data_IF_072077468811
#
_entry.id   IF_072077468811
#
_cell.length_a   1.000
_cell.length_b   1.000
_cell.length_c   1.000
_cell.angle_alpha   90.00
_cell.angle_beta   90.00
_cell.angle_gamma   90.00
#
_symmetry.space_group_name_H-M   'P 1'
#
loop_
_entity.id
_entity.type
_entity.pdbx_description
1 polymer ?
#
# COMPACT_ATOMS: atom_id res chain seq x y z
N UNK A 1 0.44 6.73 -31.56
CA UNK A 1 -1.44 6.64 -31.42
C UNK A 1 -2.08 5.95 -30.76
N UNK A 2 -2.36 4.61 -31.47
CA UNK A 2 -3.61 3.83 -30.88
C UNK A 2 -3.24 2.82 -29.67
N UNK A 3 -2.09 2.77 -30.24
CA UNK A 3 -1.55 1.64 -28.69
C UNK A 3 -1.00 2.67 -27.35
N UNK A 4 -1.09 3.78 -27.30
CA UNK A 4 -0.93 4.79 -26.24
C UNK A 4 -2.71 5.09 -25.74
N UNK A 5 -3.27 5.11 -26.66
CA UNK A 5 -4.73 5.09 -26.24
C UNK A 5 -5.48 3.46 -26.13
N UNK A 6 -5.02 2.68 -26.05
CA UNK A 6 -5.57 1.26 -25.74
C UNK A 6 -5.24 1.18 -24.19
N UNK A 7 -3.48 1.41 -24.04
CA UNK A 7 -3.09 1.09 -22.49
C UNK A 7 -3.80 2.27 -21.93
N UNK A 8 -4.00 3.60 -21.99
CA UNK A 8 -4.61 4.25 -21.50
C UNK A 8 -6.08 4.22 -21.03
N UNK A 9 -6.77 3.69 -21.98
CA UNK A 9 -8.00 3.10 -21.93
C UNK A 9 -8.50 1.72 -21.01
N UNK A 10 -7.57 0.99 -21.15
CA UNK A 10 -7.09 -0.51 -20.17
C UNK A 10 -6.66 0.31 -18.67
N UNK A 11 -6.14 0.93 -18.66
CA UNK A 11 -5.45 1.53 -17.04
C UNK A 11 -6.64 2.00 -16.41
N UNK A 12 -7.20 3.09 -16.96
CA UNK A 12 -8.95 3.95 -16.33
C UNK A 12 -9.42 2.71 -16.12
N UNK A 13 -10.22 1.79 -16.49
CA UNK A 13 -10.69 0.81 -16.38
C UNK A 13 -10.54 0.12 -15.31
N UNK A 14 -9.20 -0.20 -15.29
CA UNK A 14 -8.88 -1.20 -13.85
C UNK A 14 -8.70 -0.61 -12.79
N UNK A 15 -8.08 0.98 -12.98
CA UNK A 15 -8.09 1.81 -11.69
C UNK A 15 -9.88 2.17 -11.08
N UNK A 16 -10.73 2.10 -12.15
CA UNK A 16 -12.45 2.13 -11.78
C UNK A 16 -12.93 1.09 -10.97
N UNK A 17 -12.29 -0.12 -10.89
CA UNK A 17 -12.71 -1.38 -10.28
C UNK A 17 -12.50 -1.45 -8.95
N UNK A 18 -12.96 -1.22 -7.70
CA UNK A 18 -12.16 -0.84 -6.50
C UNK A 18 -12.02 -2.62 -6.05
N UNK A 19 -12.59 -3.00 -6.50
CA UNK A 19 -12.32 -4.47 -6.30
C UNK A 19 -11.17 -5.12 -6.28
N UNK A 20 -10.32 -4.43 -7.31
CA UNK A 20 -8.90 -5.03 -7.57
C UNK A 20 -7.92 -4.19 -6.71
N UNK A 21 -8.10 -2.87 -6.16
CA UNK A 21 -8.08 -2.56 -5.25
C UNK A 21 -8.06 -3.25 -3.58
N UNK A 22 -9.33 -3.81 -3.52
CA UNK A 22 -9.64 -4.65 -2.03
C UNK A 22 -8.93 -5.69 -2.38
N UNK A 23 -8.36 -6.21 -3.37
CA UNK A 23 -7.90 -8.13 -3.51
C UNK A 23 -6.54 -7.61 -3.24
N UNK A 24 -5.86 -6.61 -3.61
CA UNK A 24 -4.53 -6.19 -3.66
C UNK A 24 -4.06 -5.83 -2.39
N UNK A 25 -4.82 -4.97 -1.82
CA UNK A 25 -4.65 -4.41 -0.27
C UNK A 25 -4.89 -5.72 0.63
N UNK A 26 -6.03 -6.51 0.45
CA UNK A 26 -5.49 -8.03 1.69
C UNK A 26 -4.40 -9.12 0.94
N UNK A 27 -3.93 -9.04 -0.07
CA UNK A 27 -3.33 -9.71 -0.70
C UNK A 27 -1.71 -9.13 -0.04
N UNK A 28 -1.64 -7.42 -0.03
CA UNK A 28 -0.49 -7.15 0.49
C UNK A 28 -0.41 -7.25 1.93
N UNK A 29 -1.53 -6.84 2.56
CA UNK A 29 -1.15 -7.03 4.54
C UNK A 29 -1.29 -8.95 5.00
N UNK A 30 -1.70 -9.89 4.32
CA UNK A 30 -1.04 -10.86 4.12
C UNK A 30 0.29 -11.15 3.90
N UNK A 31 0.61 -10.23 3.02
CA UNK A 31 2.45 -11.10 2.50
C UNK A 31 2.99 -9.65 4.11
N UNK A 32 2.40 -8.82 4.20
CA UNK A 32 2.90 -7.59 5.40
C UNK A 32 3.04 -8.78 7.28
N UNK A 33 2.32 -9.78 7.16
CA UNK A 33 2.21 -10.21 8.64
C UNK A 33 3.10 -10.58 9.33
N UNK A 34 4.54 -10.90 8.54
CA UNK A 34 6.43 -11.01 9.13
C UNK A 34 6.59 -10.04 9.33
N UNK A 35 6.22 -8.25 9.26
CA UNK A 35 7.25 -7.44 9.58
C UNK A 35 5.74 -6.73 10.23
N UNK A 36 6.17 -6.41 11.83
CA UNK A 36 5.14 -6.29 12.84
C UNK A 36 5.04 -4.82 12.50
N UNK A 37 5.68 -3.84 12.36
CA UNK A 37 5.60 -2.49 12.10
C UNK A 37 4.79 -2.19 10.68
N UNK A 38 4.72 -2.61 9.94
CA UNK A 38 4.44 -2.48 8.59
C UNK A 38 2.74 -3.30 8.01
N UNK A 39 1.97 -2.67 8.12
CA UNK A 39 0.19 -2.75 7.69
C UNK A 39 -0.40 -2.34 6.35
N UNK A 40 -1.44 -2.58 6.07
CA UNK A 40 -2.97 -2.78 5.18
C UNK A 40 -3.66 -2.60 6.26
N UNK A 41 -4.66 -1.29 5.74
CA UNK A 41 -5.77 -1.30 6.38
C UNK A 41 -6.67 -2.84 6.02
N UNK A 42 -7.60 -3.29 7.30
CA UNK A 42 -8.33 -4.77 6.52
C UNK A 42 -10.04 -3.81 5.86
N UNK A 43 -9.97 -4.85 4.71
CA UNK A 43 -10.95 -4.40 4.06
C UNK A 43 -12.51 -5.02 4.27
N UNK A 44 -13.30 -4.78 4.31
CA UNK A 44 -14.62 -4.84 4.77
C UNK A 44 -15.78 -4.59 3.55
N UNK A 45 -15.42 -6.24 2.59
CA UNK A 45 -15.93 -6.61 1.99
C UNK A 45 -17.21 -6.70 1.81
N UNK A 46 -17.75 -6.68 2.42
CA UNK A 46 -19.55 -6.52 2.68
C UNK A 46 -19.81 -4.87 2.41
N UNK A 47 -19.42 -4.33 2.76
CA UNK A 47 -19.74 -2.72 2.57
C UNK A 47 -18.89 -2.08 1.58
N UNK A 48 -17.97 -2.77 0.08
CA UNK A 48 -17.11 -2.48 -0.46
C UNK A 48 -17.95 -3.10 -2.33
N UNK A 49 -17.93 -2.24 -3.02
CA UNK A 49 -18.30 -2.91 -4.18
C UNK A 49 -17.02 -2.27 -5.62
N UNK A 50 -17.81 -2.26 -6.59
CA UNK A 50 -16.67 -1.93 -7.48
C UNK A 50 -16.87 -0.03 -7.75
N UNK A 51 -17.19 0.80 -7.00
CA UNK A 51 -17.32 1.83 -6.93
C UNK A 51 -17.20 3.14 -5.50
N UNK A 52 -16.96 1.52 -4.59
CA UNK A 52 -16.80 2.17 -2.91
C UNK A 52 -16.09 0.91 -2.58
N UNK A 53 -14.55 1.64 -1.73
CA UNK A 53 -14.15 0.23 -1.07
C UNK A 53 -14.00 0.93 0.11
N UNK A 54 -14.49 0.27 1.26
CA UNK A 54 -14.76 0.73 2.58
C UNK A 54 -13.37 -0.32 3.19
N UNK A 55 -12.67 0.18 4.30
CA UNK A 55 -11.29 -0.32 4.84
C UNK A 55 -11.45 0.32 6.69
N UNK A 56 -10.74 -0.38 7.11
CA UNK A 56 -10.03 0.08 8.67
C UNK A 56 -9.74 1.33 8.77
N UNK A 57 -10.56 2.36 9.70
CA UNK A 57 -9.80 3.46 9.64
C UNK A 57 -8.29 3.62 10.10
N UNK A 58 -7.66 3.77 9.63
CA UNK A 58 -6.35 4.38 10.48
C UNK A 58 -5.59 5.81 10.49
N UNK A 59 -5.77 5.88 11.87
CA UNK A 59 -5.10 7.02 12.16
C UNK A 59 -3.36 7.50 12.56
N UNK A 60 -3.22 8.24 12.01
CA UNK A 60 -2.01 8.64 11.80
C UNK A 60 -1.89 9.78 11.06
N UNK A 61 -0.44 9.70 10.51
CA UNK A 61 -0.07 11.48 9.51
C UNK A 61 0.55 10.77 8.73
N UNK A 62 0.75 11.78 7.51
CA UNK A 62 1.44 11.15 6.41
C UNK A 62 2.89 11.39 6.94
N UNK A 63 3.60 9.76 6.19
CA UNK A 63 5.11 9.52 6.67
C UNK A 63 5.87 11.30 6.27
N UNK A 64 5.24 11.95 5.08
CA UNK A 64 6.37 13.40 5.19
C UNK A 64 6.70 14.51 6.36
N UNK A 65 5.29 13.86 7.59
CA UNK A 65 5.25 14.64 8.53
C UNK A 65 6.01 14.60 9.44
N UNK A 66 7.50 14.69 9.14
CA UNK A 66 8.67 14.74 10.12
C UNK A 66 8.15 15.46 11.58
N UNK A 67 7.79 16.49 11.68
CA UNK A 67 7.84 17.34 12.75
C UNK A 67 6.62 16.70 13.75
N UNK A 68 5.55 16.07 13.25
CA UNK A 68 4.88 15.40 14.40
C UNK A 68 5.39 14.21 14.58
N UNK A 69 5.71 13.23 14.15
CA UNK A 69 6.60 12.36 14.05
C UNK A 69 7.70 12.56 15.83
N UNK A 70 8.41 13.71 15.05
CA UNK A 70 9.42 14.00 15.69
C UNK A 70 8.97 14.01 17.47
N UNK A 71 7.78 15.30 17.32
CA UNK A 71 6.82 15.57 18.62
C UNK A 71 6.38 14.37 19.66
N UNK A 72 5.93 13.13 18.90
CA UNK A 72 5.21 12.09 19.19
C UNK A 72 6.87 11.09 19.54
N UNK A 73 7.93 11.57 19.49
CA UNK A 73 9.04 10.54 20.37
C UNK A 73 9.53 10.10 19.20
N UNK A 74 8.96 9.61 18.09
CA UNK A 74 9.32 8.30 16.99
C UNK A 74 10.53 8.18 16.79
N UNK A 75 11.16 7.34 16.76
CA UNK A 75 12.16 6.77 16.01
C UNK A 75 12.14 6.79 14.48
N UNK A 76 12.68 7.62 13.73
CA UNK A 76 12.43 7.48 12.23
C UNK A 76 13.48 6.92 11.76
N UNK A 77 14.47 6.85 12.51
CA UNK A 77 15.68 5.67 11.50
C UNK A 77 14.80 4.38 11.60
N UNK A 78 14.16 3.49 12.33
CA UNK A 78 13.42 2.49 12.72
C UNK A 78 12.24 2.71 11.92
N UNK A 79 11.68 3.73 11.64
CA UNK A 79 10.38 3.62 10.72
C UNK A 79 10.59 3.61 9.54
N UNK A 80 12.29 4.29 8.97
CA UNK A 80 12.60 4.01 7.79
C UNK A 80 12.69 2.66 7.52
N UNK A 81 13.72 2.15 8.30
CA UNK A 81 13.99 0.72 8.13
C UNK A 81 13.19 -0.62 7.64
N UNK A 82 12.02 -0.27 8.76
CA UNK A 82 10.61 -1.19 8.58
C UNK A 82 9.82 -0.91 7.27
N UNK A 83 9.49 0.30 6.67
CA UNK A 83 9.39 0.91 5.56
C UNK A 83 10.62 0.02 4.11
N UNK A 84 11.77 0.40 4.44
CA UNK A 84 12.30 -0.31 3.61
C UNK A 84 12.29 -2.02 3.30
N UNK A 85 12.82 -2.43 4.98
CA UNK A 85 12.19 -4.19 4.97
C UNK A 85 10.63 -4.25 4.31
N UNK A 86 9.23 -3.72 4.26
CA UNK A 86 8.56 -3.86 3.52
C UNK A 86 8.54 -3.82 2.04
N UNK A 87 9.04 -3.04 1.68
CA UNK A 87 9.20 -2.78 0.02
C UNK A 87 10.32 -3.65 -0.99
N UNK A 88 11.78 -4.11 -0.08
CA UNK A 88 12.45 -4.71 -0.31
C UNK A 88 11.67 -6.55 -0.15
N UNK A 89 10.96 -6.69 0.84
CA UNK A 89 10.06 -8.42 1.07
C UNK A 89 9.29 -8.51 -0.14
N UNK A 90 8.31 -7.28 -0.65
CA UNK A 90 7.35 -6.83 -1.46
C UNK A 90 8.72 -7.35 -2.60
N UNK A 91 9.41 -6.66 -3.43
CA UNK A 91 10.40 -6.65 -5.09
C UNK A 91 11.04 -8.18 -4.82
N UNK A 92 11.26 -9.02 -3.67
CA UNK A 92 12.40 -9.60 -3.40
C UNK A 92 11.94 -10.90 -3.03
N UNK A 93 10.80 -11.10 -2.16
CA UNK A 93 10.35 -12.20 -1.66
C UNK A 93 9.09 -12.56 -2.12
N UNK A 94 7.99 -11.88 -2.11
CA UNK A 94 7.07 -11.93 -2.61
C UNK A 94 6.12 -11.70 -4.15
N UNK A 95 7.33 -11.26 -4.90
CA UNK A 95 7.47 -11.14 -6.72
C UNK A 95 6.09 -10.37 -6.83
N UNK A 96 5.70 -9.23 -6.00
CA UNK A 96 5.27 -7.84 -6.52
C UNK A 96 5.10 -7.22 -5.80
N UNK A 97 4.99 -5.92 -6.23
CA UNK A 97 5.44 -4.71 -5.57
C UNK A 97 4.19 -3.54 -5.85
N UNK A 98 4.13 -2.58 -4.80
CA UNK A 98 3.31 -1.67 -4.64
C UNK A 98 4.07 -0.31 -5.28
N UNK A 99 3.46 -0.49 -6.57
CA UNK A 99 4.48 0.49 -7.95
C UNK A 99 4.15 1.79 -7.76
N UNK A 100 3.42 2.43 -6.62
CA UNK A 100 3.42 3.77 -6.12
C UNK A 100 3.14 4.38 -4.72
N UNK A 101 4.13 4.16 -4.23
CA UNK A 101 4.68 4.05 -2.81
C UNK A 101 4.81 5.69 -2.71
N UNK A 102 3.73 6.45 -2.92
CA UNK A 102 4.18 7.67 -2.86
C UNK A 102 4.16 7.68 -1.40
N UNK A 103 4.76 9.28 -1.05
CA UNK A 103 4.87 9.34 0.55
C UNK A 103 3.06 9.83 0.97
N UNK A 104 2.68 10.40 0.15
CA UNK A 104 1.27 10.53 0.44
C UNK A 104 -0.33 9.04 0.92
N UNK A 105 0.40 8.36 0.40
CA UNK A 105 -0.36 6.46 0.35
C UNK A 105 0.37 5.93 1.61
N UNK A 106 1.28 6.15 2.45
CA UNK A 106 1.64 5.72 3.66
C UNK A 106 1.42 7.12 4.93
N UNK A 107 0.86 6.09 5.86
CA UNK A 107 0.34 6.73 7.24
C UNK A 107 1.45 6.45 8.24
N UNK A 108 1.62 7.31 9.41
CA UNK A 108 2.50 6.55 10.47
C UNK A 108 1.46 6.62 11.58
N UNK A 109 1.17 5.78 12.03
CA UNK A 109 0.49 6.38 13.41
C UNK A 109 1.42 6.45 14.52
N UNK A 110 1.25 7.53 15.35
CA UNK A 110 1.68 8.35 16.05
C UNK A 110 1.96 7.45 17.64
N UNK A 111 1.34 6.92 18.00
CA UNK A 111 1.00 6.61 19.24
C UNK A 111 1.96 5.01 19.42
N UNK A 112 1.76 4.03 18.11
CA UNK A 112 2.17 2.96 18.12
C UNK A 112 3.65 2.83 16.94
N UNK A 113 3.98 3.44 16.43
CA UNK A 113 4.98 3.96 15.28
C UNK A 113 4.30 2.98 14.14
N UNK A 114 3.28 1.84 13.80
CA UNK A 114 2.77 1.19 12.74
C UNK A 114 2.99 2.32 11.55
N UNK A 115 3.34 1.52 10.37
CA UNK A 115 3.53 1.60 9.07
C UNK A 115 2.10 1.25 8.16
N UNK A 116 1.47 2.20 7.82
CA UNK A 116 0.02 1.69 7.00
C UNK A 116 -0.02 2.43 5.34
N UNK A 117 0.52 1.20 4.45
CA UNK A 117 0.45 1.17 3.17
C UNK A 117 -1.16 1.71 2.80
N UNK A 118 -1.89 2.87 2.19
CA UNK A 118 -3.46 2.91 2.39
C UNK A 118 -3.84 2.99 0.62
N UNK A 119 -3.10 3.03 -0.08
CA UNK A 119 -3.11 2.86 -1.66
C UNK A 119 -2.69 1.34 -2.23
N UNK A 120 -3.49 0.69 -2.83
CA UNK A 120 -2.41 -0.07 -3.50
C UNK A 120 -3.17 -0.82 -4.97
N UNK A 121 -4.01 0.66 -5.92
CA UNK A 121 -4.24 0.18 -6.87
C UNK A 121 -3.61 -0.28 -7.77
N UNK A 122 -2.26 -0.12 -7.98
CA UNK A 122 -1.17 -1.17 -8.64
C UNK A 122 -0.29 -1.63 -7.52
N UNK A 123 -0.87 -2.99 -7.49
CA UNK A 123 0.28 -4.09 -7.27
C UNK A 123 0.64 -4.82 -8.14
N UNK A 124 1.70 -5.10 -8.98
CA UNK A 124 2.07 -5.29 -10.34
C UNK A 124 3.47 -6.82 -10.06
N UNK A 125 2.56 -7.82 -10.66
CA UNK A 125 3.27 -8.89 -10.76
C UNK A 125 4.29 -9.07 -11.68
N UNK A 126 5.75 -9.13 -11.25
CA UNK A 126 6.88 -8.94 -11.43
C UNK A 126 7.67 -10.24 -12.21
N UNK A 127 7.04 -11.63 -11.56
CA UNK A 127 7.80 -12.93 -11.26
C UNK A 127 6.20 -13.34 -12.59
N UNK A 128 5.50 -13.00 -13.01
CA UNK A 128 4.52 -13.81 -14.14
C UNK A 128 5.39 -13.86 -15.32
N UNK A 129 6.81 -13.15 -15.89
CA UNK A 129 7.18 -13.50 -16.82
C UNK A 129 8.54 -14.40 -16.91
N UNK A 130 8.67 -15.36 -15.91
CA UNK A 130 9.87 -16.27 -16.10
C UNK A 130 9.67 -17.28 -15.49
N UNK A 131 8.81 -18.23 -15.57
CA UNK A 131 8.60 -20.20 -15.77
C UNK A 131 7.55 -20.39 -17.07
#
# INVERSE_FOLDING_TARGET
MAAILDEFGTNILTELDYRNEAYNATRLNRAMADIPNVKVPEIYYEFSTEKVLTMEFVQGVKVTNAAEMDTAGLNRLSLAEDAIRGMLKQLLMDGFFHADPHPGNVLVNLDTGTIYFIDTVWLESWMSSSV
#
